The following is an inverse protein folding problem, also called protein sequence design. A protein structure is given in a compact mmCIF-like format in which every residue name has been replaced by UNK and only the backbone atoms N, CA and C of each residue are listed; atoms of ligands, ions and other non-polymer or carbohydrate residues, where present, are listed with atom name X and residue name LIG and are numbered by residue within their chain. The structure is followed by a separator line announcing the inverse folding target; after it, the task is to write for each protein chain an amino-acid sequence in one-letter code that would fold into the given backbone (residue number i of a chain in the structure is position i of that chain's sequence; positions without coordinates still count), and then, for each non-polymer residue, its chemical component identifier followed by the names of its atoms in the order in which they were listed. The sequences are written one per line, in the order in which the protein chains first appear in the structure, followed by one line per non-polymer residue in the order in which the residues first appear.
data_IF_603773750761
#
_entry.id   IF_603773750761
#
_cell.length_a   1.000
_cell.length_b   1.000
_cell.length_c   1.000
_cell.angle_alpha   90.00
_cell.angle_beta   90.00
_cell.angle_gamma   90.00
#
_symmetry.space_group_name_H-M   'P 1'
#
loop_
_entity.id
_entity.type
_entity.pdbx_description
1 polymer ?
#
# COMPACT_ATOMS: atom_id res chain seq x y z
N UNK A 1 18.69 17.39 -60.32
CA UNK A 1 18.50 16.15 -59.33
C UNK A 1 18.74 17.18 -58.00
N UNK A 2 17.68 16.76 -57.57
CA UNK A 2 17.47 17.15 -55.74
C UNK A 2 16.20 16.30 -55.35
N UNK A 3 16.64 15.36 -54.63
CA UNK A 3 15.82 14.69 -53.88
C UNK A 3 16.01 13.39 -53.43
N UNK A 4 17.20 13.26 -52.37
CA UNK A 4 17.47 12.44 -51.49
C UNK A 4 17.29 12.88 -50.38
N UNK A 5 16.26 13.46 -49.56
CA UNK A 5 15.42 13.84 -48.60
C UNK A 5 15.16 13.11 -47.92
N UNK A 6 15.94 12.33 -46.64
CA UNK A 6 15.53 12.45 -45.39
C UNK A 6 14.07 11.92 -45.22
N UNK A 7 14.29 10.46 -45.83
CA UNK A 7 12.84 9.60 -44.99
C UNK A 7 13.04 8.26 -44.36
N UNK A 8 14.59 7.84 -44.04
CA UNK A 8 15.26 6.39 -43.79
C UNK A 8 15.19 6.43 -42.30
N UNK A 9 14.48 8.22 -41.65
CA UNK A 9 15.23 8.52 -40.12
C UNK A 9 13.56 8.56 -39.30
N UNK A 10 12.79 7.99 -39.31
CA UNK A 10 11.62 7.69 -39.01
C UNK A 10 11.67 6.13 -38.22
N UNK A 11 12.32 5.94 -37.19
CA UNK A 11 12.84 5.37 -36.24
C UNK A 11 11.53 4.93 -36.02
N UNK A 12 11.10 3.74 -36.22
CA UNK A 12 9.69 2.92 -35.56
C UNK A 12 9.76 2.68 -34.35
N UNK A 13 8.63 3.74 -33.69
CA UNK A 13 8.46 3.41 -32.62
C UNK A 13 7.25 2.52 -32.04
N UNK A 14 8.20 1.49 -30.83
CA UNK A 14 7.85 0.48 -30.77
C UNK A 14 7.00 0.97 -29.78
N UNK A 15 6.19 0.13 -29.37
CA UNK A 15 4.09 0.44 -29.47
C UNK A 15 4.16 0.77 -27.81
N UNK A 16 5.49 0.37 -26.68
CA UNK A 16 5.41 1.33 -25.43
C UNK A 16 5.90 2.56 -25.75
N UNK A 17 6.97 2.72 -26.26
CA UNK A 17 7.30 4.32 -26.82
C UNK A 17 6.33 4.92 -26.65
N UNK A 18 5.41 4.78 -27.93
CA UNK A 18 4.16 5.41 -28.13
C UNK A 18 3.18 5.85 -27.52
N UNK A 19 3.14 4.62 -26.19
CA UNK A 19 2.13 4.22 -25.76
C UNK A 19 2.58 5.60 -24.46
N UNK A 20 3.24 5.45 -23.78
CA UNK A 20 4.12 6.32 -22.78
C UNK A 20 4.18 7.97 -23.19
N UNK A 21 4.17 8.20 -24.65
CA UNK A 21 4.71 9.77 -25.26
C UNK A 21 3.03 10.05 -25.25
N UNK A 22 2.15 9.50 -25.40
CA UNK A 22 0.84 9.54 -25.85
C UNK A 22 0.14 9.65 -24.02
N UNK A 23 0.63 9.06 -23.33
CA UNK A 23 -0.02 9.73 -21.68
C UNK A 23 0.55 10.37 -21.00
N UNK A 24 1.73 10.69 -20.91
CA UNK A 24 2.78 12.12 -20.59
C UNK A 24 2.01 13.51 -21.49
N UNK A 25 1.83 13.43 -23.07
CA UNK A 25 0.67 14.22 -23.49
C UNK A 25 -0.48 14.20 -22.97
N UNK A 26 -0.97 13.36 -22.53
CA UNK A 26 -2.47 13.21 -21.61
C UNK A 26 -2.91 13.82 -20.63
N UNK A 27 -1.94 13.70 -19.86
CA UNK A 27 -1.45 14.74 -18.24
C UNK A 27 -1.11 16.12 -18.44
N UNK A 28 -0.32 16.65 -19.40
CA UNK A 28 -0.06 17.67 -19.90
C UNK A 28 -1.51 18.71 -20.41
N UNK A 29 -2.01 17.73 -21.13
CA UNK A 29 -3.42 18.24 -22.15
C UNK A 29 -4.71 18.43 -20.76
N UNK A 30 -4.29 17.59 -19.39
CA UNK A 30 -5.79 17.53 -18.90
C UNK A 30 -6.07 18.34 -18.18
N UNK A 31 -5.29 19.48 -17.58
CA UNK A 31 -5.39 21.24 -17.59
C UNK A 31 -6.62 21.84 -18.42
N UNK A 32 -6.14 21.26 -19.57
CA UNK A 32 -6.91 22.78 -20.80
C UNK A 32 -8.34 21.87 -21.15
N UNK A 33 -7.86 20.53 -21.68
CA UNK A 33 -8.96 19.62 -22.17
C UNK A 33 -9.13 18.59 -21.65
N UNK A 34 -9.64 18.15 -20.39
CA UNK A 34 -9.64 16.97 -19.46
C UNK A 34 -10.14 15.90 -20.10
N UNK A 35 -11.41 15.99 -21.30
CA UNK A 35 -11.99 15.00 -21.98
C UNK A 35 -11.36 14.41 -22.93
N UNK A 36 -10.72 15.63 -23.82
CA UNK A 36 -9.72 15.07 -24.88
C UNK A 36 -8.51 14.56 -23.97
N UNK A 37 -8.18 14.91 -22.68
CA UNK A 37 -6.63 14.57 -22.30
C UNK A 37 -7.22 12.81 -21.63
N UNK A 38 -8.38 12.12 -21.11
CA UNK A 38 -8.83 11.42 -20.91
C UNK A 38 -9.05 10.29 -22.17
N UNK A 39 -9.65 10.85 -22.98
CA UNK A 39 -9.92 9.77 -24.23
C UNK A 39 -8.34 9.56 -24.63
N UNK A 40 -7.46 10.44 -25.16
CA UNK A 40 -6.00 10.03 -24.79
C UNK A 40 -5.38 9.15 -24.17
N UNK A 41 -5.76 9.42 -23.36
CA UNK A 41 -4.94 8.03 -21.77
C UNK A 41 -5.72 7.02 -22.04
N UNK A 42 -7.16 6.86 -22.48
CA UNK A 42 -6.92 5.32 -22.72
C UNK A 42 -7.13 5.02 -23.88
N UNK A 43 -6.51 5.67 -25.10
CA UNK A 43 -5.90 5.17 -26.47
C UNK A 43 -4.45 4.79 -26.10
N UNK A 44 -3.92 5.80 -25.24
CA UNK A 44 -2.19 5.30 -24.62
C UNK A 44 -2.09 3.36 -24.40
N UNK A 45 -3.41 3.74 -22.96
CA UNK A 45 -3.35 2.32 -22.21
C UNK A 45 -4.14 1.45 -23.15
N UNK A 46 -5.17 2.05 -24.24
CA UNK A 46 -5.41 0.70 -25.43
C UNK A 46 -4.06 0.23 -26.48
N UNK A 47 -2.74 0.87 -26.51
CA UNK A 47 -2.02 0.38 -27.47
C UNK A 47 -1.07 -0.68 -27.11
N UNK A 48 -0.49 -0.77 -25.53
CA UNK A 48 -0.15 -2.11 -25.59
C UNK A 48 -1.33 -2.91 -24.35
N UNK A 49 -2.63 -2.79 -24.77
CA UNK A 49 -3.08 -4.20 -24.24
C UNK A 49 -3.21 -5.65 -24.41
N UNK A 50 -2.50 -5.69 -25.82
CA UNK A 50 -1.67 -6.81 -26.15
C UNK A 50 -0.38 -7.35 -25.75
N UNK A 51 -0.52 -7.77 -24.66
CA UNK A 51 0.60 -8.66 -23.48
C UNK A 51 1.24 -9.41 -24.48
N UNK A 52 2.22 -8.98 -25.37
CA UNK A 52 3.29 -9.79 -25.60
C UNK A 52 4.50 -9.87 -24.73
N UNK A 53 4.81 -10.70 -24.02
CA UNK A 53 6.37 -10.59 -23.30
C UNK A 53 7.13 -10.83 -24.33
N UNK A 54 7.26 -11.14 -25.11
CA UNK A 54 8.16 -11.25 -25.69
C UNK A 54 9.14 -10.13 -26.18
N UNK A 55 8.28 -9.18 -26.68
CA UNK A 55 8.56 -7.79 -26.76
C UNK A 55 9.68 -7.10 -25.34
N UNK A 56 9.63 -7.49 -24.53
CA UNK A 56 10.43 -7.31 -22.90
C UNK A 56 11.38 -8.61 -23.34
N UNK A 57 10.75 -9.76 -23.35
CA UNK A 57 11.96 -10.93 -23.35
C UNK A 57 12.79 -12.00 -24.55
N UNK A 58 12.87 -10.63 -25.52
CA UNK A 58 13.68 -10.71 -26.72
C UNK A 58 15.71 -11.41 -26.27
N UNK A 59 15.49 -11.66 -25.52
CA UNK A 59 16.66 -12.11 -25.38
C UNK A 59 17.23 -13.54 -24.95
N UNK A 60 16.08 -14.49 -24.87
CA UNK A 60 16.26 -15.78 -24.53
C UNK A 60 15.22 -17.15 -25.22
N UNK A 61 15.81 -18.09 -25.65
CA UNK A 61 14.71 -19.31 -26.19
C UNK A 61 13.70 -19.93 -24.86
N UNK A 62 12.91 -20.39 -25.25
CA UNK A 62 12.51 -21.24 -23.93
C UNK A 62 13.14 -22.20 -23.35
N UNK A 63 13.98 -22.18 -21.93
CA UNK A 63 14.89 -22.82 -21.38
C UNK A 63 15.65 -21.96 -21.18
N UNK A 64 16.48 -20.99 -21.91
CA UNK A 64 17.48 -20.47 -22.38
C UNK A 64 17.40 -18.77 -21.56
N UNK A 65 16.16 -18.09 -20.93
CA UNK A 65 16.43 -17.14 -20.22
C UNK A 65 17.06 -17.23 -18.72
N UNK A 66 18.18 -16.20 -18.72
CA UNK A 66 18.39 -16.03 -17.58
C UNK A 66 17.76 -15.69 -16.76
N UNK A 67 16.99 -16.20 -15.77
CA UNK A 67 16.28 -15.52 -14.71
C UNK A 67 16.36 -14.22 -14.33
N UNK A 68 17.54 -13.41 -14.43
CA UNK A 68 17.47 -12.06 -14.24
C UNK A 68 16.88 -11.01 -15.50
N UNK A 69 16.54 -11.65 -16.70
CA UNK A 69 16.77 -11.13 -17.70
C UNK A 69 15.23 -11.22 -17.71
N UNK A 70 14.09 -12.25 -17.91
CA UNK A 70 13.16 -12.40 -17.40
C UNK A 70 12.57 -11.49 -16.15
N UNK A 71 13.16 -11.26 -14.92
CA UNK A 71 12.76 -10.92 -13.88
C UNK A 71 13.14 -9.15 -14.22
N UNK A 72 13.95 -9.05 -14.54
CA UNK A 72 14.34 -7.50 -15.48
C UNK A 72 12.75 -6.90 -16.29
N UNK A 73 12.75 -7.75 -17.43
CA UNK A 73 11.60 -7.63 -18.73
C UNK A 73 9.94 -7.55 -17.05
N UNK A 74 9.88 -8.38 -16.88
CA UNK A 74 8.26 -8.56 -15.61
C UNK A 74 8.56 -7.16 -15.23
N UNK A 75 9.67 -6.32 -14.82
CA UNK A 75 9.71 -5.31 -13.69
C UNK A 75 9.41 -4.11 -15.22
N UNK A 76 10.02 -4.14 -15.92
CA UNK A 76 10.04 -2.87 -17.06
C UNK A 76 8.42 -2.63 -17.64
N UNK A 77 7.65 -4.13 -18.07
CA UNK A 77 6.24 -4.45 -18.33
C UNK A 77 5.75 -3.38 -16.55
N UNK A 78 6.31 -3.66 -15.81
CA UNK A 78 4.97 -3.27 -14.73
C UNK A 78 5.10 -1.72 -14.88
N UNK A 79 6.53 -0.82 -14.39
CA UNK A 79 6.62 0.32 -14.53
C UNK A 79 6.09 0.73 -15.98
N UNK A 80 6.12 0.54 -17.24
CA UNK A 80 5.42 1.12 -18.09
C UNK A 80 3.92 0.85 -17.52
N UNK A 81 3.40 -0.61 -17.63
CA UNK A 81 1.32 -0.24 -17.22
C UNK A 81 1.37 0.56 -16.28
N UNK A 82 1.83 0.68 -15.00
CA UNK A 82 1.81 1.46 -13.65
C UNK A 82 1.71 2.89 -14.25
N UNK A 83 2.51 3.17 -15.25
CA UNK A 83 2.42 4.86 -15.81
C UNK A 83 1.27 5.03 -17.14
N UNK A 84 1.01 4.03 -17.60
CA UNK A 84 -0.67 4.51 -18.32
C UNK A 84 -1.55 4.40 -17.74
N UNK A 85 -1.64 3.69 -16.26
CA UNK A 85 -2.91 3.77 -15.12
C UNK A 85 -2.61 4.91 -14.55
N UNK A 86 -1.89 5.23 -14.20
CA UNK A 86 -1.63 6.68 -13.40
C UNK A 86 -2.04 7.77 -14.20
N UNK A 87 -1.57 7.78 -15.92
CA UNK A 87 -1.90 8.93 -17.07
C UNK A 87 -3.33 9.01 -16.50
N UNK A 88 -4.48 7.63 -16.92
CA UNK A 88 -5.92 7.86 -17.05
C UNK A 88 -6.56 7.84 -15.33
N UNK A 89 -5.64 7.47 -14.44
CA UNK A 89 -6.13 8.04 -13.42
C UNK A 89 -6.32 10.06 -13.30
N UNK A 90 -5.34 9.89 -13.45
CA UNK A 90 -4.78 11.35 -13.02
C UNK A 90 -5.61 12.35 -14.08
N UNK A 91 -6.65 11.52 -15.08
CA UNK A 91 -6.96 12.53 -16.19
C UNK A 91 -8.78 12.59 -15.45
N UNK A 92 -9.00 11.03 -14.56
CA UNK A 92 -10.13 10.74 -14.17
C UNK A 92 -10.14 12.10 -12.35
N UNK A 93 -9.29 12.69 -12.15
CA UNK A 93 -9.14 13.12 -11.28
C UNK A 93 -9.13 14.59 -11.32
N UNK A 94 -9.11 15.20 -12.89
CA UNK A 94 -9.24 16.42 -13.27
C UNK A 94 -10.99 16.82 -13.75
N UNK A 95 -11.52 15.23 -13.77
CA UNK A 95 -12.87 15.54 -14.36
C UNK A 95 -13.94 15.24 -12.92
N UNK A 96 -13.13 15.52 -11.75
CA UNK A 96 -13.27 15.14 -9.92
C UNK A 96 -14.82 13.36 -10.46
N UNK A 97 -14.18 12.71 -11.07
CA UNK A 97 -14.32 11.17 -11.03
C UNK A 97 -13.35 10.67 -10.23
N UNK A 98 -13.82 10.70 -8.84
CA UNK A 98 -12.56 10.38 -7.51
C UNK A 98 -12.42 8.78 -7.39
N UNK A 99 -13.86 8.47 -7.65
CA UNK A 99 -13.96 6.56 -7.72
C UNK A 99 -12.99 5.89 -8.59
N UNK A 100 -13.00 6.60 -10.46
CA UNK A 100 -12.59 5.86 -11.01
C UNK A 100 -11.17 6.25 -11.24
N UNK A 101 -10.66 7.32 -10.55
CA UNK A 101 -9.47 7.97 -10.21
C UNK A 101 -8.64 7.28 -9.65
N UNK A 102 -9.31 7.07 -8.15
CA UNK A 102 -8.72 6.20 -7.10
C UNK A 102 -8.30 4.33 -7.77
N UNK A 103 -9.31 3.83 -8.54
CA UNK A 103 -9.23 2.83 -9.28
C UNK A 103 -8.36 2.35 -10.27
N UNK A 104 -7.98 3.32 -10.78
CA UNK A 104 -6.84 3.45 -11.75
C UNK A 104 -5.57 3.86 -10.80
N UNK A 105 -5.11 5.03 -10.21
CA UNK A 105 -4.08 5.13 -9.09
C UNK A 105 -3.74 3.71 -8.36
N UNK A 106 -4.30 3.34 -7.89
CA UNK A 106 -4.70 1.71 -6.63
C UNK A 106 -3.88 1.01 -7.56
N UNK A 107 -4.01 0.49 -9.32
CA UNK A 107 -3.21 -0.16 -9.76
C UNK A 107 -1.97 0.30 -10.44
N UNK A 108 -2.12 1.57 -10.44
CA UNK A 108 -0.20 2.27 -10.93
C UNK A 108 0.24 1.89 -9.63
N UNK A 109 -0.12 1.99 -8.51
CA UNK A 109 0.45 1.59 -6.78
C UNK A 109 0.94 -0.04 -7.08
N UNK A 110 -0.35 -0.58 -7.31
CA UNK A 110 -0.58 -2.34 -7.07
C UNK A 110 0.91 -2.74 -7.86
N UNK A 111 1.31 -2.26 -8.54
CA UNK A 111 2.47 -2.29 -9.79
C UNK A 111 3.70 -2.09 -9.77
N UNK A 112 3.71 -0.45 -9.30
CA UNK A 112 4.87 0.13 -9.17
C UNK A 112 4.82 0.94 -7.77
N UNK A 113 4.86 0.76 -6.40
CA UNK A 113 4.56 1.33 -5.62
C UNK A 113 5.45 2.79 -5.33
N UNK A 114 5.52 4.03 -5.77
CA UNK A 114 6.42 4.79 -5.54
C UNK A 114 5.57 6.12 -4.51
N UNK A 115 6.41 6.97 -3.45
CA UNK A 115 5.42 7.60 -3.09
C UNK A 115 5.04 8.71 -3.65
N UNK A 116 4.87 9.25 -5.22
CA UNK A 116 4.41 9.85 -5.29
C UNK A 116 3.35 9.16 -5.96
N UNK A 117 3.01 8.32 -6.45
CA UNK A 117 1.70 7.77 -6.62
C UNK A 117 1.19 7.28 -5.56
N UNK A 118 1.28 6.49 -4.48
CA UNK A 118 1.08 6.66 -2.94
C UNK A 118 0.25 7.96 -2.70
N UNK A 119 1.33 9.13 -2.97
CA UNK A 119 0.25 10.38 -2.38
C UNK A 119 -0.63 10.76 -3.11
N UNK A 120 -0.27 10.59 -4.88
CA UNK A 120 -1.79 10.74 -5.66
C UNK A 120 -2.96 9.95 -5.28
N UNK A 121 -2.96 8.77 -4.97
CA UNK A 121 -3.56 7.57 -5.10
C UNK A 121 -4.62 8.45 -3.39
N UNK A 122 -3.71 8.88 -2.89
CA UNK A 122 -4.06 8.94 -1.19
C UNK A 122 -5.03 10.00 -1.36
N UNK A 123 -5.05 11.70 -2.14
CA UNK A 123 -5.79 12.38 -2.78
C UNK A 123 -6.83 12.20 -2.87
N UNK A 124 -7.49 11.17 -3.89
CA UNK A 124 -8.58 10.61 -4.39
C UNK A 124 -9.34 10.05 -3.52
N UNK A 125 -8.56 9.06 -2.61
CA UNK A 125 -9.55 8.56 -1.37
C UNK A 125 -9.90 9.74 -0.37
N UNK A 126 -9.06 10.41 -0.58
CA UNK A 126 -9.73 11.49 0.74
C UNK A 126 -10.92 12.21 -0.01
N UNK A 127 -10.65 12.47 -1.46
CA UNK A 127 -11.90 13.12 -1.99
C UNK A 127 -13.16 12.19 -2.17
N UNK A 128 -13.16 11.18 -1.79
CA UNK A 128 -13.90 10.25 -1.77
C UNK A 128 -14.84 9.73 -0.75
N UNK A 129 -14.49 10.31 0.36
CA UNK A 129 -14.97 10.20 1.86
C UNK A 129 -13.85 9.00 2.63
N UNK A 130 -12.80 8.21 2.27
CA UNK A 130 -12.32 7.57 2.22
C UNK A 130 -10.63 7.89 3.37
N UNK A 131 -10.92 8.37 4.36
CA UNK A 131 -9.47 9.02 5.25
C UNK A 131 -8.83 7.96 5.42
N UNK A 132 -9.32 6.92 6.28
CA UNK A 132 -8.50 5.82 6.80
C UNK A 132 -7.77 5.28 6.17
N UNK A 133 -8.45 4.65 5.02
CA UNK A 133 -7.79 4.44 3.77
C UNK A 133 -6.29 5.31 3.23
N UNK A 134 -6.67 6.45 3.13
CA UNK A 134 -5.39 7.63 2.64
C UNK A 134 -4.63 7.30 3.43
N UNK A 135 -4.97 7.28 4.88
CA UNK A 135 -4.09 7.50 6.01
C UNK A 135 -3.24 6.35 6.49
N UNK A 136 -3.64 5.05 6.11
CA UNK A 136 -3.04 3.69 6.36
C UNK A 136 -1.76 3.83 5.00
N UNK A 137 -2.35 4.18 4.04
CA UNK A 137 -1.12 4.21 2.65
C UNK A 137 -0.28 4.95 2.89
N UNK A 138 -0.63 6.37 3.17
CA UNK A 138 0.80 7.34 3.31
C UNK A 138 1.65 6.99 4.72
N UNK A 139 0.65 6.69 5.95
CA UNK A 139 1.74 6.13 6.92
C UNK A 139 2.46 5.02 6.76
N UNK A 140 2.19 4.01 5.51
CA UNK A 140 3.06 2.54 5.51
C UNK A 140 4.21 3.71 4.59
N UNK A 141 3.66 4.20 3.50
CA UNK A 141 4.36 4.82 2.80
C UNK A 141 5.86 5.84 3.57
N UNK A 142 5.56 6.64 4.66
CA UNK A 142 6.28 7.39 6.01
C UNK A 142 7.32 6.72 6.39
N UNK A 143 6.80 5.36 6.76
CA UNK A 143 7.37 4.58 7.42
C UNK A 143 8.74 3.64 6.54
N UNK A 144 8.46 3.60 5.21
CA UNK A 144 9.39 2.61 4.38
C UNK A 144 10.38 3.75 3.43
N UNK A 145 9.68 5.41 3.29
CA UNK A 145 10.61 6.08 2.87
C UNK A 145 10.52 7.82 3.61
N UNK A 146 10.98 8.36 3.68
CA UNK A 146 11.16 10.15 4.43
C UNK A 146 9.73 10.75 3.37
N UNK A 147 8.81 11.21 4.41
CA UNK A 147 7.75 11.74 3.42
C UNK A 147 8.28 13.21 2.59
N UNK A 148 7.54 13.48 1.61
CA UNK A 148 7.72 14.84 1.13
C UNK A 148 6.85 15.92 1.97
N UNK A 149 6.73 17.48 2.04
CA UNK A 149 6.07 18.17 2.54
C UNK A 149 4.72 18.33 2.36
N UNK A 150 4.30 17.44 0.88
CA UNK A 150 2.56 17.23 0.06
C UNK A 150 2.36 16.25 1.00
N UNK A 151 3.73 15.14 1.23
CA UNK A 151 2.49 13.82 1.46
C UNK A 151 2.47 14.09 3.17
N UNK A 152 3.22 14.41 4.09
CA UNK A 152 2.51 14.75 5.16
C UNK A 152 1.74 15.68 5.56
N UNK A 153 1.46 16.79 4.55
CA UNK A 153 0.29 17.71 4.63
C UNK A 153 -1.31 17.01 4.45
N UNK A 154 -1.03 15.74 3.56
CA UNK A 154 -2.26 14.84 3.34
C UNK A 154 -2.23 13.93 4.32
N UNK A 155 -1.22 13.26 4.89
CA UNK A 155 -1.54 12.64 6.50
C UNK A 155 -2.07 13.43 7.70
N UNK A 156 -1.62 14.64 7.46
CA UNK A 156 -2.49 15.53 8.79
C UNK A 156 -3.95 15.62 8.56
N UNK A 157 -4.31 16.07 6.87
CA UNK A 157 -5.65 16.18 6.65
C UNK A 157 -6.48 14.79 6.63
N UNK A 158 -5.66 13.91 6.40
CA UNK A 158 -6.29 12.23 6.66
C UNK A 158 -6.38 11.54 7.74
N UNK A 159 -5.95 12.07 8.89
CA UNK A 159 -5.70 11.91 10.39
C UNK A 159 -6.63 12.94 10.72
N UNK A 160 -7.18 13.84 10.44
CA UNK A 160 -8.60 15.09 10.91
C UNK A 160 -9.73 14.45 10.43
N UNK A 161 -9.49 13.90 8.84
CA UNK A 161 -11.11 13.44 8.42
C UNK A 161 -11.42 12.45 8.46
N UNK A 162 -10.18 10.91 9.35
CA UNK A 162 -10.37 9.75 10.01
C UNK A 162 -10.80 9.71 11.68
N UNK A 163 -10.28 11.19 11.74
CA UNK A 163 -10.40 11.23 13.36
C UNK A 163 -9.77 10.70 14.41
N UNK A 164 -8.11 11.04 14.04
CA UNK A 164 -7.32 9.76 14.97
C UNK A 164 -7.02 10.90 15.69
N UNK A 165 -5.95 10.53 16.74
CA UNK A 165 -5.93 11.46 17.84
C UNK A 165 -4.16 11.59 17.35
N UNK A 166 -3.40 11.66 16.49
CA UNK A 166 -2.47 11.86 16.04
C UNK A 166 -1.87 11.30 15.13
N UNK A 167 -1.72 12.38 13.94
CA UNK A 167 -0.80 12.09 12.82
C UNK A 167 0.49 11.28 12.55
N UNK A 168 1.28 11.75 13.79
CA UNK A 168 2.45 11.37 13.54
C UNK A 168 2.06 9.51 14.51
N UNK A 169 1.50 9.91 15.70
CA UNK A 169 1.47 8.34 16.16
C UNK A 169 1.02 7.17 14.94
N UNK A 170 0.35 7.68 13.77
CA UNK A 170 0.03 6.64 13.04
C UNK A 170 0.73 6.55 11.95
N UNK A 171 1.75 7.18 12.08
CA UNK A 171 3.22 7.24 11.43
C UNK A 171 4.27 6.25 12.47
N UNK A 172 4.39 6.54 13.19
CA UNK A 172 5.60 5.57 14.10
C UNK A 172 4.43 4.02 13.94
N UNK A 173 3.29 4.19 14.46
CA UNK A 173 2.70 2.83 14.46
C UNK A 173 3.06 1.81 13.33
N UNK A 174 2.82 2.45 12.07
CA UNK A 174 3.53 1.70 10.98
C UNK A 174 5.09 1.48 10.88
N UNK A 175 5.43 2.36 11.27
CA UNK A 175 7.32 1.88 11.39
C UNK A 175 7.38 0.99 12.42
N UNK A 176 6.80 1.12 13.71
CA UNK A 176 7.36 -0.11 14.34
C UNK A 176 6.45 -1.74 13.98
N UNK A 177 5.29 -1.62 13.25
CA UNK A 177 4.64 -2.38 12.68
C UNK A 177 5.73 -3.37 11.32
N UNK A 178 6.48 -2.70 11.05
CA UNK A 178 7.67 -2.96 10.22
C UNK A 178 8.48 -3.42 10.52
N UNK A 179 9.10 -3.22 12.24
CA UNK A 179 10.00 -4.17 13.01
C UNK A 179 10.21 -5.56 13.10
N UNK A 180 9.92 -6.33 13.00
CA UNK A 180 10.83 -7.37 13.95
C UNK A 180 11.23 -7.73 15.14
N UNK A 181 10.14 -7.99 16.00
CA UNK A 181 10.74 -8.68 17.59
C UNK A 181 9.93 -7.44 18.67
N UNK A 182 9.62 -6.46 17.99
CA UNK A 182 8.42 -5.56 18.61
C UNK A 182 6.89 -5.91 18.74
N UNK A 183 6.60 -5.32 19.75
CA UNK A 183 5.14 -5.20 20.11
C UNK A 183 4.35 -4.22 20.11
N UNK A 184 3.66 -3.62 19.38
CA UNK A 184 3.36 -1.99 19.09
C UNK A 184 1.93 -1.98 20.41
N UNK A 185 2.26 -0.99 21.00
CA UNK A 185 1.05 -0.64 22.06
C UNK A 185 0.52 1.01 21.13
N UNK A 186 -0.60 0.88 21.75
CA UNK A 186 -1.72 2.04 21.08
C UNK A 186 -2.22 2.59 22.32
N UNK A 187 -1.50 4.03 22.73
CA UNK A 187 -1.93 4.65 24.06
C UNK A 187 -3.66 4.91 24.15
N UNK A 188 -4.27 5.62 24.46
CA UNK A 188 -3.28 6.76 25.69
C UNK A 188 -3.06 5.85 26.90
N UNK A 189 -1.39 4.86 26.90
CA UNK A 189 -0.93 4.26 28.05
C UNK A 189 -1.25 5.40 29.38
N UNK A 190 -2.01 4.34 30.02
CA UNK A 190 -2.76 5.22 31.52
C UNK A 190 -1.81 4.56 32.88
N UNK A 191 -1.10 5.08 33.46
CA UNK A 191 -0.61 4.98 34.44
C UNK A 191 -1.64 5.50 35.80
N UNK A 192 -1.64 4.51 36.35
CA UNK A 192 -2.11 4.77 38.01
C UNK A 192 -1.89 6.25 38.82
N UNK A 193 -3.28 7.51 39.06
CA UNK A 193 -2.63 8.41 39.64
C UNK A 193 -2.04 8.39 40.65
N UNK A 194 -2.17 7.30 41.61
CA UNK A 194 -1.34 7.13 43.13
C UNK A 194 -0.09 6.76 42.68
N UNK A 195 0.27 6.64 41.44
CA UNK A 195 1.36 6.33 40.96
C UNK A 195 2.58 7.22 41.52
N UNK A 196 3.91 7.15 41.72
CA UNK A 196 4.95 7.68 41.99
C UNK A 196 6.60 7.06 41.84
N UNK A 197 7.89 8.07 41.30
CA UNK A 197 8.81 7.59 40.91
C UNK A 197 9.68 7.15 42.70
N UNK A 198 10.04 6.61 42.96
CA UNK A 198 11.22 6.42 44.34
C UNK A 198 11.48 7.78 44.77
N UNK A 199 12.08 8.60 43.34
CA UNK A 199 12.37 9.99 43.80
C UNK A 199 11.48 10.84 44.28
N UNK A 200 10.12 10.31 44.58
CA UNK A 200 9.17 10.76 44.89
C UNK A 200 7.77 12.53 43.86
N UNK A 201 8.39 12.62 42.70
CA UNK A 201 7.41 12.87 41.74
C UNK A 201 6.30 11.90 41.27
N UNK A 202 5.50 12.31 39.97
CA UNK A 202 5.00 11.20 39.21
C UNK A 202 5.51 11.30 37.40
N UNK A 203 5.55 10.02 37.17
CA UNK A 203 6.01 10.05 36.12
C UNK A 203 4.67 10.43 34.83
N UNK A 204 5.77 11.60 34.01
CA UNK A 204 5.01 12.34 32.87
C UNK A 204 5.92 11.67 32.01
N UNK A 205 4.97 11.50 30.89
CA UNK A 205 5.03 11.43 29.24
C UNK A 205 5.05 12.69 28.28
N UNK A 206 5.15 13.57 28.57
CA UNK A 206 4.98 15.05 28.30
C UNK A 206 6.18 15.65 28.26
N UNK A 207 7.61 14.68 28.92
CA UNK A 207 8.90 15.33 28.70
C UNK A 207 9.47 14.19 27.28
N UNK A 208 8.90 13.99 26.52
CA UNK A 208 9.68 13.33 25.53
C UNK A 208 9.54 11.44 25.68
N UNK A 209 10.76 10.94 25.32
CA UNK A 209 10.98 9.78 24.80
C UNK A 209 11.38 9.20 26.26
N UNK A 210 10.54 7.76 27.16
CA UNK A 210 10.95 7.11 28.20
C UNK A 210 10.97 5.90 28.07
N UNK A 211 11.64 5.17 28.61
CA UNK A 211 12.14 3.58 28.37
C UNK A 211 11.59 3.19 29.55
N UNK A 212 10.70 1.96 29.53
CA UNK A 212 10.19 1.31 30.75
C UNK A 212 10.87 0.62 31.08
N UNK A 213 11.32 -0.23 32.13
CA UNK A 213 11.85 -2.40 32.15
C UNK A 213 10.94 -2.23 32.90
N UNK A 214 10.10 -3.70 32.67
CA UNK A 214 8.94 -3.92 33.54
C UNK A 214 10.21 -5.41 34.07
N UNK A 215 10.57 -5.34 35.08
CA UNK A 215 11.18 -6.86 35.83
C UNK A 215 10.00 -7.66 35.92
N UNK A 216 11.15 -8.74 35.99
CA UNK A 216 10.22 -9.85 36.71
C UNK A 216 10.02 -9.92 38.22
N UNK A 217 9.35 -10.29 38.82
CA UNK A 217 9.47 -10.58 40.08
C UNK A 217 10.33 -11.45 41.19
N UNK A 218 10.88 -11.99 40.43
CA UNK A 218 12.03 -13.05 40.78
C UNK A 218 13.57 -12.57 40.42
N UNK A 219 12.98 -11.33 40.03
CA UNK A 219 14.38 -10.21 39.02
C UNK A 219 15.76 -11.50 38.68
N UNK A 220 16.02 -12.50 38.30
CA UNK A 220 16.72 -13.55 37.68
C UNK A 220 17.55 -13.18 36.60
N UNK A 221 16.77 -12.36 35.90
CA UNK A 221 17.58 -11.70 34.45
C UNK A 221 17.96 -10.29 34.89
N UNK A 222 17.64 -9.81 35.61
CA UNK A 222 17.53 -8.17 36.00
C UNK A 222 18.98 -7.77 35.65
N UNK A 223 20.10 -7.88 36.34
CA UNK A 223 21.50 -7.63 36.05
C UNK A 223 21.74 -7.45 34.48
N UNK A 224 21.40 -8.63 34.01
CA UNK A 224 22.28 -8.44 32.57
C UNK A 224 20.78 -7.66 31.75
N UNK A 225 19.91 -7.65 32.17
CA UNK A 225 18.80 -6.74 31.29
C UNK A 225 18.85 -5.58 31.34
N UNK A 226 19.54 -4.55 32.45
CA UNK A 226 19.47 -3.48 32.95
C UNK A 226 21.14 -3.27 32.47
N UNK A 227 22.19 -4.18 32.20
CA UNK A 227 23.73 -3.60 31.72
C UNK A 227 22.92 -3.60 30.04
N UNK A 228 22.29 -4.46 29.69
CA UNK A 228 22.00 -4.42 28.40
C UNK A 228 21.15 -3.22 28.12
N UNK A 229 20.24 -2.19 29.10
CA UNK A 229 19.91 -1.05 28.76
C UNK A 229 20.47 -0.29 29.25
N UNK A 230 21.59 -0.12 29.58
CA UNK A 230 22.79 1.12 29.76
C UNK A 230 23.18 0.94 28.86
N UNK A 231 23.53 0.16 28.15
CA UNK A 231 24.57 -0.03 26.68
C UNK A 231 24.19 0.91 25.60
N UNK A 232 22.49 0.55 25.59
CA UNK A 232 21.39 0.44 24.53
C UNK A 232 21.34 2.07 24.26
N UNK A 233 20.42 2.10 25.46
CA UNK A 233 19.26 3.77 25.73
C UNK A 233 20.57 4.40 25.73
N UNK A 234 20.30 5.75 24.62
CA UNK A 234 20.98 6.62 24.79
C UNK A 234 20.92 7.49 26.15
N UNK A 235 21.86 8.05 26.72
CA UNK A 235 22.18 8.89 28.50
C UNK A 235 21.25 10.13 28.08
N UNK A 236 20.95 10.82 27.24
CA UNK A 236 19.40 11.79 27.60
C UNK A 236 18.47 11.17 27.97
N UNK A 237 18.03 10.13 27.35
CA UNK A 237 16.86 9.27 27.08
C UNK A 237 16.19 8.94 28.54
N UNK A 238 15.27 9.21 29.21
CA UNK A 238 14.78 8.62 30.59
C UNK A 238 14.22 7.13 30.97
N UNK A 239 15.13 6.67 31.51
CA UNK A 239 14.88 5.19 31.53
C UNK A 239 14.12 5.05 33.07
N UNK A 240 12.85 4.32 33.10
CA UNK A 240 12.12 4.48 34.24
C UNK A 240 12.45 2.37 35.09
N UNK A 241 12.42 2.11 35.88
CA UNK A 241 12.04 0.66 36.54
C UNK A 241 10.51 0.57 37.18
N UNK A 242 10.05 -0.88 36.58
CA UNK A 242 8.60 -1.15 36.99
C UNK A 242 9.09 -2.48 37.44
N UNK A 243 8.27 -2.87 38.74
CA UNK A 243 8.04 -4.11 39.30
C UNK A 243 6.91 -4.67 39.00
N UNK A 244 6.81 -5.87 39.19
CA UNK A 244 5.30 -6.38 38.38
C UNK A 244 4.17 -5.68 39.62
N UNK A 245 4.79 -5.33 41.17
CA UNK A 245 3.55 -5.25 41.80
C UNK A 245 4.73 -4.48 42.97
N UNK A 246 3.93 -3.56 43.70
CA UNK A 246 4.70 -2.63 45.17
C UNK A 246 5.48 -3.26 45.72
N UNK A 247 4.96 -4.69 46.52
CA UNK A 247 5.55 -5.44 47.36
C UNK A 247 6.83 -6.01 46.64
N UNK A 248 6.77 -6.46 45.48
CA UNK A 248 7.61 -7.34 44.57
C UNK A 248 8.76 -6.30 43.95
N UNK A 249 9.21 -5.58 44.58
CA UNK A 249 10.49 -4.76 44.11
C UNK A 249 11.60 -4.63 45.05
N UNK A 250 12.07 -5.96 45.89
CA UNK A 250 13.19 -5.52 46.97
C UNK A 250 14.01 -5.94 46.30
N UNK A 251 13.82 -7.09 45.23
CA UNK A 251 14.89 -7.64 44.63
C UNK A 251 15.56 -6.95 43.36
N UNK A 252 14.50 -5.83 42.68
CA UNK A 252 15.16 -4.96 41.90
C UNK A 252 15.92 -4.16 42.44
N UNK A 253 15.38 -3.38 43.52
CA UNK A 253 16.09 -2.12 44.25
C UNK A 253 17.20 -2.37 44.66
N UNK A 254 17.49 -4.17 44.90
CA UNK A 254 18.35 -4.72 45.49
C UNK A 254 20.07 -4.71 44.48
N UNK A 255 19.54 -4.98 42.90
CA UNK A 255 20.33 -4.98 41.94
C UNK A 255 20.49 -3.50 42.09
N UNK A 256 19.52 -2.37 41.38
CA UNK A 256 20.08 -1.31 41.28
C UNK A 256 21.06 -0.50 42.10
N UNK A 257 21.07 -0.96 43.34
CA UNK A 257 21.60 -0.28 44.20
C UNK A 257 22.91 -1.17 44.46
N UNK A 258 23.08 -2.66 43.98
CA UNK A 258 24.49 -2.87 43.95
C UNK A 258 25.08 -3.01 42.77
N UNK A 259 25.02 -2.47 41.78
CA UNK A 259 25.21 -2.16 40.38
C UNK A 259 25.37 -0.38 40.11
N UNK A 260 24.96 0.21 41.30
CA UNK A 260 24.58 1.75 41.14
C UNK A 260 23.73 2.05 39.92
N UNK A 261 22.67 1.67 39.37
CA UNK A 261 22.16 2.58 38.27
C UNK A 261 21.15 3.59 38.91
N UNK A 262 21.60 4.69 38.18
CA UNK A 262 20.35 5.89 38.47
C UNK A 262 18.80 6.15 38.25
N UNK A 263 18.40 4.56 37.88
CA UNK A 263 17.22 4.78 37.31
C UNK A 263 15.93 4.60 38.83
N UNK A 264 15.24 5.77 38.74
CA UNK A 264 13.98 5.66 39.39
C UNK A 264 13.02 4.26 39.28
N UNK A 265 12.55 3.81 40.41
CA UNK A 265 11.47 2.94 40.48
C UNK A 265 10.25 3.25 40.53
N UNK A 266 9.18 3.34 39.56
CA UNK A 266 8.01 3.34 39.47
C UNK A 266 6.67 2.75 40.15
N UNK A 267 6.90 2.94 41.59
CA UNK A 267 5.61 2.75 42.55
C UNK A 267 4.85 2.86 42.58
N UNK A 268 3.30 2.01 42.45
CA UNK A 268 2.23 2.45 42.57
C UNK A 268 1.24 0.87 42.29
N UNK A 269 0.44 0.63 43.28
CA UNK A 269 -0.42 -0.64 42.40
C UNK A 269 -1.25 -0.89 41.02
N UNK A 270 -1.32 -1.71 40.59
CA UNK A 270 -1.73 -1.78 39.34
C UNK A 270 -0.98 -1.17 38.13
N UNK A 271 0.20 -0.45 38.15
CA UNK A 271 0.98 0.12 36.96
C UNK A 271 1.42 -0.94 36.15
N UNK A 272 2.16 -1.92 36.55
CA UNK A 272 2.29 -3.26 35.28
C UNK A 272 1.53 -3.66 34.70
N UNK A 273 0.43 -3.65 35.40
CA UNK A 273 -1.27 -4.23 34.73
C UNK A 273 -1.68 -3.72 33.58
N UNK A 274 -1.92 -1.72 33.99
CA UNK A 274 -2.08 -0.93 33.38
C UNK A 274 -1.45 -0.55 31.89
N UNK A 275 0.20 -0.48 32.20
CA UNK A 275 0.64 -0.71 30.77
C UNK A 275 0.76 -1.67 29.72
N UNK A 276 -0.34 -2.79 30.47
CA UNK A 276 -0.75 -3.93 29.51
C UNK A 276 0.74 -4.53 28.57
N UNK A 277 2.25 -4.94 29.40
CA UNK A 277 3.42 -5.20 28.82
C UNK A 277 4.16 -6.34 29.67
N UNK A 278 4.04 -7.78 28.95
CA UNK A 278 4.47 -9.23 30.31
C UNK A 278 5.80 -8.43 30.84
N UNK A 279 5.94 -8.79 32.02
CA UNK A 279 7.52 -8.60 32.68
C UNK A 279 8.68 -9.27 31.84
N UNK A 280 9.92 -8.76 32.28
CA UNK A 280 10.77 -9.43 31.42
C UNK A 280 11.14 -8.34 29.83
N UNK A 281 10.86 -7.15 29.92
CA UNK A 281 10.19 -6.44 28.85
C UNK A 281 10.74 -4.84 28.85
N UNK A 282 11.42 -4.32 27.88
CA UNK A 282 11.31 -2.80 27.84
C UNK A 282 10.42 -2.08 27.28
N UNK A 283 9.59 -1.23 26.93
CA UNK A 283 8.70 -1.17 26.73
C UNK A 283 9.11 1.12 25.88
N UNK A 284 9.27 1.19 24.92
CA UNK A 284 9.66 2.38 24.89
C UNK A 284 8.38 3.51 24.95
N UNK A 285 8.29 4.38 25.38
CA UNK A 285 7.07 5.49 25.43
C UNK A 285 7.46 6.61 24.91
N UNK A 286 6.70 7.06 23.37
CA UNK A 286 6.10 8.02 22.85
C UNK A 286 5.19 8.65 23.11
N UNK A 287 5.29 10.11 22.58
CA UNK A 287 3.75 10.79 22.11
C UNK A 287 2.99 11.26 23.52
N UNK A 288 3.79 11.34 24.17
CA UNK A 288 2.48 11.62 25.55
C UNK A 288 2.40 10.53 26.10
N UNK A 289 2.61 9.07 25.84
CA UNK A 289 1.32 7.73 25.78
C UNK A 289 1.07 7.59 24.80
N UNK A 290 1.08 7.66 23.12
CA UNK A 290 0.23 7.70 22.42
C UNK A 290 0.57 6.74 21.60
N UNK A 291 1.54 6.33 21.95
CA UNK A 291 2.16 5.36 21.14
C UNK A 291 3.97 4.36 21.79
N UNK A 292 4.00 3.22 22.36
CA UNK A 292 5.06 2.74 22.91
C UNK A 292 5.53 1.49 21.63
N UNK A 293 6.51 0.66 22.04
CA UNK A 293 6.98 -0.45 21.34
C UNK A 293 7.73 -1.25 22.65
N UNK A 294 6.97 -1.88 23.44
CA UNK A 294 7.63 -3.50 23.72
C UNK A 294 8.48 -4.33 22.93
N UNK A 295 10.20 -4.85 23.93
CA UNK A 295 10.80 -5.42 23.06
C UNK A 295 11.31 -6.10 24.55
N UNK A 296 11.28 -7.31 24.21
CA UNK A 296 11.69 -8.51 24.83
C UNK A 296 13.75 -8.79 24.80
N UNK A 297 14.29 -9.30 25.86
CA UNK A 297 15.47 -9.75 25.65
C UNK A 297 15.80 -10.92 24.32
N UNK A 298 16.74 -10.87 24.11
CA UNK A 298 17.70 -9.69 23.78
C UNK A 298 17.19 -8.60 23.15
N UNK A 299 17.96 -7.20 23.71
CA UNK A 299 17.07 -5.86 23.08
C UNK A 299 17.95 -5.57 22.20
N UNK A 300 19.43 -5.17 22.34
CA UNK A 300 20.56 -4.89 21.63
C UNK A 300 19.70 -3.89 20.47
N UNK A 301 19.79 -4.48 19.41
CA UNK A 301 19.78 -3.81 17.82
C UNK A 301 18.28 -3.36 17.73
N UNK A 302 17.47 -4.12 18.33
CA UNK A 302 15.85 -3.98 18.50
C UNK A 302 15.40 -2.73 19.07
N UNK A 303 15.81 -3.05 19.97
CA UNK A 303 15.45 -1.58 20.95
C UNK A 303 16.30 -0.04 20.42
N UNK A 304 17.56 -0.47 19.62
CA UNK A 304 17.90 0.32 19.52
C UNK A 304 16.96 1.02 18.42
N UNK A 305 16.61 0.50 17.64
CA UNK A 305 15.95 0.78 16.03
C UNK A 305 14.21 1.46 16.87
N UNK A 306 13.87 0.83 17.89
CA UNK A 306 12.75 1.30 18.51
C UNK A 306 12.94 2.54 19.06
N UNK A 307 13.99 3.10 19.88
CA UNK A 307 13.94 4.35 20.28
C UNK A 307 14.28 5.27 19.16
N UNK A 308 15.15 5.07 17.90
CA UNK A 308 15.58 5.84 16.96
C UNK A 308 14.24 6.08 15.94
N UNK A 309 13.59 5.10 16.01
CA UNK A 309 12.16 5.47 15.38
C UNK A 309 10.93 6.48 16.08
N UNK A 310 11.02 6.21 17.20
CA UNK A 310 10.32 7.00 18.36
C UNK A 310 10.75 8.41 18.61
N UNK A 311 12.11 8.65 18.75
CA UNK A 311 12.74 9.56 18.60
C UNK A 311 12.46 10.74 17.44
N UNK A 312 12.18 10.12 16.49
CA UNK A 312 11.46 10.93 14.89
C UNK A 312 10.58 11.93 15.24
N UNK A 313 10.30 13.16 14.35
CA UNK A 313 9.22 14.28 14.72
C UNK A 313 9.15 14.48 13.28
N UNK A 314 8.39 13.96 12.56
CA UNK A 314 8.00 14.78 10.81
C UNK A 314 6.54 15.89 11.23
N UNK A 315 6.08 15.19 11.84
CA UNK A 315 4.88 16.20 11.90
C UNK A 315 4.64 17.13 13.25
N UNK A 316 4.48 17.97 13.90
CA UNK A 316 4.37 19.10 15.36
C UNK A 316 3.12 19.06 15.31
N UNK A 317 2.45 18.45 16.48
CA UNK A 317 1.19 18.38 16.74
C UNK A 317 1.17 18.44 18.43
N UNK A 318 -0.07 18.80 18.61
CA UNK A 318 -0.48 18.96 20.05
C UNK A 318 -0.98 17.05 20.03
N UNK A 319 -0.82 16.41 21.15
CA UNK A 319 -1.12 15.18 21.28
C UNK A 319 -2.40 14.92 22.84
N UNK A 320 -3.71 14.53 22.56
CA UNK A 320 -4.20 14.03 21.31
C UNK A 320 -4.96 16.12 20.29
N UNK A 321 -4.41 15.32 19.30
CA UNK A 321 -5.12 16.57 18.45
C UNK A 321 -6.27 17.36 18.62
N UNK A 322 -6.36 18.47 18.50
CA UNK A 322 -7.96 19.28 19.07
C UNK A 322 -9.33 18.95 18.13
N UNK A 323 -8.77 18.23 16.64
CA UNK A 323 -9.69 17.99 15.49
C UNK A 323 -10.17 16.30 16.07
N UNK A 324 -9.71 16.07 17.30
CA UNK A 324 -10.12 14.40 17.26
C UNK A 324 -11.17 14.05 17.86
N UNK A 325 -12.18 13.67 17.09
CA UNK A 325 -13.53 13.40 17.57
C UNK A 325 -14.24 12.49 18.96
N UNK A 326 -12.74 12.46 19.93
CA UNK A 326 -12.39 11.48 20.73
C UNK A 326 -13.14 10.23 20.90
N UNK A 327 -13.62 9.57 19.82
CA UNK A 327 -13.94 7.97 19.56
C UNK A 327 -13.12 7.14 19.41
N UNK A 328 -13.33 6.45 19.63
CA UNK A 328 -12.25 4.91 19.69
C UNK A 328 -11.23 4.82 18.09
N UNK A 329 -10.47 4.85 18.27
CA UNK A 329 -10.21 4.27 16.28
C UNK A 329 -10.61 3.87 16.37
N UNK A 330 -11.27 3.37 15.06
CA UNK A 330 -11.51 2.36 13.95
C UNK A 330 -10.24 1.77 13.56
N UNK A 331 -10.05 0.50 13.92
CA UNK A 331 -8.68 -0.57 13.28
C UNK A 331 -9.54 -1.42 12.44
N UNK A 332 -10.91 -0.97 12.16
CA UNK A 332 -11.01 -2.13 10.85
C UNK A 332 -10.54 -2.72 9.58
N UNK A 333 -9.34 -3.90 9.54
CA UNK A 333 -8.89 -3.57 8.27
C UNK A 333 -9.67 -3.59 7.09
N UNK A 334 -8.93 -2.93 6.46
CA UNK A 334 -9.02 -2.25 5.13
C UNK A 334 -9.23 -3.37 4.18
N UNK A 335 -10.50 -4.01 3.37
CA UNK A 335 -9.71 -4.80 2.73
C UNK A 335 -8.50 -4.96 1.67
N UNK A 336 -7.89 -6.09 1.91
CA UNK A 336 -6.37 -6.11 1.56
C UNK A 336 -6.91 -5.99 -0.18
N UNK A 337 -5.88 -5.29 -0.79
CA UNK A 337 -5.54 -4.91 -2.18
C UNK A 337 -5.31 -6.28 -2.93
N UNK A 338 -6.42 -6.07 -4.14
CA UNK A 338 -6.27 -7.93 -4.18
C UNK A 338 -4.96 -8.17 -4.68
N UNK A 339 -4.44 -9.47 -4.61
CA UNK A 339 -2.69 -9.88 -4.80
C UNK A 339 -2.52 -10.04 -6.47
N UNK A 340 -1.50 -9.40 -6.54
CA UNK A 340 -0.72 -10.58 -8.02
C UNK A 340 -1.00 -11.71 -8.65
N UNK A 341 -1.27 -11.89 -9.93
CA UNK A 341 -1.33 -13.06 -10.18
C UNK A 341 -0.18 -13.46 -9.76
N UNK A 342 -0.08 -15.03 -9.57
CA UNK A 342 1.69 -15.88 -10.15
C UNK A 342 2.62 -15.40 -10.82
N UNK A 343 1.82 -15.43 -12.13
CA UNK A 343 2.56 -14.53 -12.96
C UNK A 343 3.19 -13.02 -12.92
N UNK A 344 2.52 -12.40 -11.79
CA UNK A 344 3.38 -11.06 -11.25
C UNK A 344 2.31 -9.93 -12.12
N UNK A 345 1.22 -10.29 -12.13
CA UNK A 345 0.42 -9.31 -13.57
C UNK A 345 -0.20 -8.79 -11.84
N UNK A 346 -1.22 -7.90 -12.60
CA UNK A 346 -2.19 -7.57 -11.56
C UNK A 346 -3.31 -8.37 -11.73
N UNK A 347 -4.11 -8.95 -10.23
CA UNK A 347 -5.66 -9.17 -10.66
C UNK A 347 -5.97 -8.32 -11.58
N UNK A 348 -6.72 -9.71 -12.49
CA UNK A 348 -7.78 -9.24 -13.31
C UNK A 348 -8.08 -7.98 -13.14
N UNK A 349 -8.63 -6.91 -14.28
CA UNK A 349 -8.81 -5.96 -14.44
C UNK A 349 -10.48 -5.43 -13.76
N UNK A 350 -10.75 -6.03 -12.75
CA UNK A 350 -12.23 -5.71 -12.48
C UNK A 350 -12.25 -7.38 -11.45
N UNK A 351 -12.13 -7.08 -10.19
CA UNK A 351 -12.84 -7.20 -9.01
C UNK A 351 -12.84 -6.53 -8.32
N UNK A 352 -14.59 -6.48 -7.70
CA UNK A 352 -15.51 -7.02 -8.70
C UNK A 352 -16.00 -6.84 -10.34
N UNK A 353 -16.53 -7.45 -11.29
CA UNK A 353 -16.67 -7.09 -12.15
C UNK A 353 -17.56 -6.60 -12.48
N UNK A 354 -17.78 -5.29 -13.57
CA UNK A 354 -18.38 -4.21 -13.86
C UNK A 354 -20.49 -5.29 -13.92
N UNK A 355 -20.86 -4.69 -13.74
CA UNK A 355 -21.95 -5.22 -13.37
C UNK A 355 -23.02 -5.65 -14.85
N UNK A 356 -22.66 -4.56 -16.08
CA UNK A 356 -22.91 -5.18 -17.17
C UNK A 356 -21.98 -6.12 -17.75
N UNK A 357 -21.12 -6.38 -17.21
CA UNK A 357 -20.00 -7.45 -17.68
C UNK A 357 -20.63 -8.86 -17.17
N UNK A 358 -21.16 -8.90 -16.12
CA UNK A 358 -21.87 -10.34 -15.31
C UNK A 358 -23.18 -10.24 -16.13
N UNK A 359 -24.06 -9.13 -16.09
CA UNK A 359 -25.36 -9.21 -16.87
C UNK A 359 -25.19 -10.13 -18.89
N UNK A 360 -23.98 -9.44 -19.20
CA UNK A 360 -23.48 -10.25 -20.33
C UNK A 360 -23.12 -11.48 -20.68
N UNK A 361 -22.58 -11.82 -19.47
CA UNK A 361 -22.09 -13.01 -19.41
C UNK A 361 -23.37 -14.07 -19.33
N UNK A 362 -24.12 -13.66 -18.58
CA UNK A 362 -25.76 -14.46 -17.84
C UNK A 362 -26.42 -14.26 -18.83
N UNK A 363 -26.28 -13.26 -19.56
CA UNK A 363 -27.70 -13.78 -21.15
C UNK A 363 -26.27 -14.45 -22.31
N UNK A 364 -25.25 -14.34 -22.34
CA UNK A 364 -24.57 -15.54 -23.24
C UNK A 364 -24.93 -16.91 -23.02
N UNK A 365 -25.03 -16.69 -21.91
CA UNK A 365 -25.07 -18.48 -20.78
C UNK A 365 -26.74 -19.12 -21.03
N UNK A 366 -27.47 -17.67 -21.19
CA UNK A 366 -28.89 -18.23 -21.40
C UNK A 366 -29.45 -18.43 -22.75
N UNK A 367 -27.96 -18.11 -23.64
CA UNK A 367 -28.14 -17.80 -25.37
C UNK A 367 -28.90 -16.89 -25.71
N UNK A 368 -29.08 -15.66 -25.13
CA UNK A 368 -29.01 -14.66 -25.54
C UNK A 368 -27.82 -13.76 -26.45
N UNK A 369 -28.15 -14.06 -27.75
CA UNK A 369 -26.83 -13.63 -28.02
C UNK A 369 -26.81 -12.04 -28.57
N UNK A 370 -27.71 -11.60 -28.87
CA UNK A 370 -27.94 -10.13 -29.16
C UNK A 370 -27.67 -9.39 -27.81
N UNK A 371 -28.43 -9.97 -26.88
CA UNK A 371 -28.64 -8.82 -25.66
C UNK A 371 -27.21 -9.22 -24.52
N UNK A 372 -26.44 -10.29 -24.82
CA UNK A 372 -25.26 -10.13 -24.81
C UNK A 372 -24.29 -9.03 -25.53
N UNK A 373 -24.37 -9.62 -26.44
CA UNK A 373 -23.76 -8.07 -26.90
C UNK A 373 -23.72 -6.68 -26.62
N UNK A 374 -25.21 -6.50 -26.97
CA UNK A 374 -25.73 -4.97 -26.42
C UNK A 374 -24.99 -4.71 -25.29
N UNK A 375 -25.19 -5.47 -23.77
CA UNK A 375 -24.01 -5.09 -22.82
C UNK A 375 -22.65 -5.43 -22.60
N UNK A 376 -21.82 -5.96 -24.03
CA UNK A 376 -20.64 -5.78 -24.01
C UNK A 376 -20.30 -4.41 -25.03
N UNK A 377 -21.14 -4.05 -26.25
CA UNK A 377 -20.66 -2.97 -26.90
C UNK A 377 -21.02 -1.43 -26.14
N UNK A 378 -22.34 -1.94 -24.97
CA UNK A 378 -22.01 -0.36 -24.07
C UNK A 378 -21.29 -0.26 -22.80
N UNK A 379 -20.48 -1.33 -23.26
CA UNK A 379 -19.54 -1.16 -22.31
C UNK A 379 -18.00 -0.80 -22.68
N UNK A 380 -18.10 -1.02 -24.39
CA UNK A 380 -17.20 -0.64 -25.37
C UNK A 380 -17.48 1.51 -25.38
N UNK A 381 -18.70 1.73 -25.69
CA UNK A 381 -19.23 2.76 -26.05
C UNK A 381 -18.89 4.12 -25.09
N UNK A 382 -18.94 3.21 -23.31
CA UNK A 382 -18.97 4.65 -22.51
C UNK A 382 -17.43 4.67 -22.64
N UNK A 383 -16.53 4.34 -23.05
CA UNK A 383 -15.05 4.53 -22.69
C UNK A 383 -14.87 3.68 -21.75
N UNK A 384 -15.67 3.33 -20.88
CA UNK A 384 -15.62 1.92 -20.07
C UNK A 384 -15.08 0.78 -20.86
N UNK A 385 -14.64 0.82 -22.02
CA UNK A 385 -14.01 0.39 -22.89
C UNK A 385 -12.37 -0.17 -22.03
N UNK A 386 -12.85 -0.81 -21.13
CA UNK A 386 -12.27 -1.85 -20.68
C UNK A 386 -11.72 -2.75 -21.33
N UNK A 387 -10.45 -3.15 -21.51
CA UNK A 387 -9.71 -4.42 -21.90
C UNK A 387 -10.57 -5.51 -21.42
N UNK A 388 -11.74 -6.01 -22.09
CA UNK A 388 -12.46 -7.04 -21.71
C UNK A 388 -11.66 -8.27 -21.31
N UNK A 389 -11.41 -8.65 -19.72
CA UNK A 389 -10.52 -9.37 -19.53
C UNK A 389 -10.19 -10.84 -20.40
N UNK A 390 -9.12 -11.05 -20.78
CA UNK A 390 -9.35 -12.04 -21.59
C UNK A 390 -10.47 -13.46 -21.68
N UNK A 391 -10.79 -14.12 -20.51
CA UNK A 391 -11.96 -14.81 -21.02
C UNK A 391 -13.26 -13.69 -21.13
N UNK A 392 -13.30 -12.57 -21.21
CA UNK A 392 -14.50 -11.35 -21.68
C UNK A 392 -14.39 -11.13 -22.99
N UNK A 393 -13.43 -11.04 -23.52
CA UNK A 393 -12.86 -10.76 -24.80
C UNK A 393 -13.45 -11.99 -25.25
N UNK A 394 -13.43 -13.20 -25.33
CA UNK A 394 -13.33 -14.89 -25.61
C UNK A 394 -14.33 -14.90 -25.75
N UNK A 395 -15.66 -14.45 -24.78
CA UNK A 395 -16.89 -14.22 -24.55
C UNK A 395 -17.87 -13.63 -25.04
N UNK A 396 -17.25 -12.11 -25.52
CA UNK A 396 -17.37 -11.53 -26.54
C UNK A 396 -17.09 -12.06 -28.15
N UNK A 397 -16.16 -13.01 -28.31
CA UNK A 397 -15.62 -13.20 -29.67
C UNK A 397 -16.94 -14.62 -30.03
N UNK A 398 -16.91 -14.99 -28.91
CA UNK A 398 -18.04 -16.35 -28.93
C UNK A 398 -19.84 -15.58 -28.95
N UNK A 399 -19.79 -14.87 -28.89
CA UNK A 399 -21.11 -14.25 -28.26
C UNK A 399 -21.20 -13.53 -30.45
N UNK A 400 -20.54 -12.95 -30.96
CA UNK A 400 -19.96 -12.04 -32.12
C UNK A 400 -20.21 -13.53 -33.21
N UNK A 401 -19.42 -14.78 -33.19
CA UNK A 401 -19.80 -15.96 -33.74
C UNK A 401 -21.10 -16.84 -33.44
N UNK A 402 -21.82 -16.29 -32.52
CA UNK A 402 -23.41 -16.74 -32.40
C UNK A 402 -24.19 -16.36 -33.14
N UNK A 403 -24.00 -14.82 -33.18
CA UNK A 403 -24.53 -13.99 -34.23
C UNK A 403 -24.29 -13.82 -35.71
N UNK A 404 -23.31 -14.40 -36.11
CA UNK A 404 -23.15 -14.32 -37.47
C UNK A 404 -22.30 -13.64 -37.55
N UNK A 405 -21.56 -12.93 -37.08
CA UNK A 405 -20.28 -12.12 -37.27
C UNK A 405 -18.84 -12.72 -36.72
N UNK A 406 -18.67 -13.60 -37.98
CA UNK A 406 -17.75 -14.60 -37.52
C UNK A 406 -15.85 -14.16 -38.35
N UNK A 407 -16.59 -13.17 -39.21
CA UNK A 407 -15.01 -12.29 -39.07
C UNK A 407 -14.63 -11.18 -38.47
N UNK A 408 -15.55 -10.72 -37.54
CA UNK A 408 -15.26 -10.06 -36.67
C UNK A 408 -14.53 -10.69 -35.16
N UNK A 409 -15.94 -11.86 -35.19
CA UNK A 409 -15.22 -12.80 -34.10
C UNK A 409 -14.05 -13.41 -33.80
N UNK A 410 -13.36 -13.87 -35.42
CA UNK A 410 -12.08 -14.30 -35.58
C UNK A 410 -11.13 -13.42 -35.48
N UNK A 411 -11.87 -11.97 -36.07
CA UNK A 411 -9.90 -11.10 -35.74
C UNK A 411 -9.92 -10.77 -33.67
N UNK A 412 -11.16 -10.71 -33.43
CA UNK A 412 -11.07 -10.47 -31.72
C UNK A 412 -10.61 -11.76 -31.03
N UNK A 413 -10.31 -12.71 -31.72
CA UNK A 413 -9.93 -14.26 -31.07
C UNK A 413 -8.64 -14.08 -31.40
N UNK A 414 -7.92 -13.80 -32.57
CA UNK A 414 -6.65 -14.08 -32.80
C UNK A 414 -5.72 -13.21 -31.89
N UNK A 415 -6.82 -11.87 -31.01
CA UNK A 415 -5.68 -10.55 -30.36
C UNK A 415 -6.18 -10.94 -29.12
N UNK A 416 -6.56 -12.49 -28.73
CA UNK A 416 -6.66 -12.69 -27.23
C UNK A 416 -4.90 -13.33 -27.18
N UNK A 417 -4.07 -12.53 -26.88
CA UNK A 417 -2.61 -13.11 -26.13
C UNK A 417 -2.16 -13.08 -24.58
N UNK A 418 -3.85 -14.11 -24.52
CA UNK A 418 -3.30 -14.43 -22.69
C UNK A 418 -2.81 -16.35 -22.87
N UNK A 419 -2.09 -16.97 -22.68
CA UNK A 419 -1.67 -18.13 -22.73
C UNK A 419 -2.24 -18.85 -21.72
N UNK A 420 -3.01 -18.47 -20.23
CA UNK A 420 -4.14 -18.95 -19.88
C UNK A 420 -5.63 -19.63 -20.85
N UNK A 421 -5.49 -19.35 -22.39
CA UNK A 421 -6.93 -19.15 -22.94
C UNK A 421 -6.24 -19.69 -24.31
N UNK A 422 -5.07 -20.06 -24.53
CA UNK A 422 -4.72 -20.29 -25.99
C UNK A 422 -5.71 -21.62 -26.33
N UNK A 423 -5.55 -22.99 -25.26
CA UNK A 423 -6.16 -23.64 -26.36
C UNK A 423 -7.81 -23.60 -26.47
N UNK A 424 -8.34 -22.75 -25.36
CA UNK A 424 -9.34 -22.27 -25.18
C UNK A 424 -9.98 -21.71 -26.90
N UNK A 425 -9.28 -20.67 -27.20
CA UNK A 425 -9.15 -19.82 -28.09
C UNK A 425 -8.69 -20.73 -28.92
N UNK A 426 -7.56 -21.77 -29.56
CA UNK A 426 -7.75 -22.54 -30.71
C UNK A 426 -8.71 -23.29 -31.21
N UNK A 427 -9.45 -24.04 -30.54
CA UNK A 427 -10.79 -24.26 -30.31
C UNK A 427 -12.06 -23.37 -30.72
N UNK A 428 -11.74 -22.49 -30.22
CA UNK A 428 -13.05 -21.54 -30.74
C UNK A 428 -12.33 -20.84 -32.18
N UNK A 429 -11.68 -20.64 -32.79
CA UNK A 429 -10.89 -20.45 -34.07
C UNK A 429 -11.23 -21.69 -35.09
N UNK A 430 -11.23 -22.86 -34.57
CA UNK A 430 -11.41 -24.06 -35.25
C UNK A 430 -12.31 -24.07 -35.27
N UNK A 431 -13.52 -24.23 -34.68
CA UNK A 431 -14.81 -23.90 -34.64
C UNK A 431 -15.52 -22.94 -35.39
N UNK A 432 -14.63 -21.35 -35.37
CA UNK A 432 -15.59 -20.13 -36.48
C UNK A 432 -14.81 -20.36 -37.56
N UNK A 433 -13.74 -21.31 -38.01
CA UNK A 433 -13.06 -21.57 -39.42
C UNK A 433 -13.44 -22.64 -39.93
N UNK A 434 -14.18 -23.38 -39.20
CA UNK A 434 -14.73 -24.82 -39.92
C UNK A 434 -15.99 -25.03 -40.69
N UNK A 435 -16.39 -24.02 -40.63
CA UNK A 435 -17.71 -24.18 -41.84
C UNK A 435 -17.73 -23.63 -43.03
N UNK A 436 -16.48 -23.20 -43.75
CA UNK A 436 -15.99 -23.38 -45.28
C UNK A 436 -16.36 -24.13 -46.20
N UNK A 437 -17.07 -25.41 -45.68
CA UNK A 437 -17.64 -26.28 -46.88
C UNK A 437 -19.31 -26.54 -47.33
#
# INVERSE_FOLDING_TARGET
MTGALAVSLLLTATGPAEAERLAGEAVRLAERQPDAALAQARRALALTAEFDPTVFVTAGRKGEVVEDEFVKARNDYRRHRAALYEAVGLCFARLAKHAEARRYLGRAVLLESTPERVTRLARELLAEGRPRAALDRLAVQAAASRPSPEALALVEEAADAAGVPSAQAEIDRARLAALAGVEVREGPLRIPPESRLSTGGPLRFEDGLVVLYLSDAACRTCSADLEALKRTVPADTRVVVVPPAPDQDIALRQVLSLYRYPWPVLVGRGVAQGLGVKPGAALVVARTGWMGAAVRPPFGETLTAAIRLLARADVTESVPRAKWNRRPVDRAPELPAPALTPEGLAPGEDAPMPGAFVAGADAYRAGQGLEALHFFESLENRGDGWLLPPEARFDRALCLAAIGEREAARKLLLRIGDSRFQEAVDRALERVGSHNR
#
